data_IF_817284293155
#
_entry.id   IF_817284293155
#
_cell.length_a   1.000
_cell.length_b   1.000
_cell.length_c   1.000
_cell.angle_alpha   90.00
_cell.angle_beta   90.00
_cell.angle_gamma   90.00
#
_symmetry.space_group_name_H-M   'P 1'
#
loop_
_entity.id
_entity.type
_entity.pdbx_description
1 polymer ?
#
# COMPACT_ATOMS: atom_id res chain seq x y z
N UNK A 1 6.83 -22.02 3.12
CA UNK A 1 5.99 -21.87 4.17
C UNK A 1 4.51 -20.67 3.52
N UNK A 2 3.60 -21.45 4.09
CA UNK A 2 2.15 -21.05 3.46
C UNK A 2 1.61 -19.56 4.84
N UNK A 3 1.14 -18.96 4.34
CA UNK A 3 0.37 -17.55 4.96
C UNK A 3 0.05 -18.18 6.44
N UNK A 4 -0.44 -18.90 6.78
CA UNK A 4 -1.56 -19.49 7.84
C UNK A 4 -0.05 -20.37 8.71
N UNK A 5 1.13 -20.33 7.87
CA UNK A 5 1.89 -21.56 9.13
C UNK A 5 2.85 -19.91 9.30
N UNK A 6 2.87 -18.84 8.28
CA UNK A 6 3.77 -17.73 9.24
C UNK A 6 2.71 -16.78 10.01
N UNK A 7 1.70 -17.12 9.93
CA UNK A 7 0.67 -16.32 10.86
C UNK A 7 1.04 -17.16 12.39
N UNK A 8 0.96 -18.32 12.40
CA UNK A 8 0.88 -19.41 13.43
C UNK A 8 2.22 -18.71 14.26
N UNK A 9 3.66 -18.67 13.41
CA UNK A 9 4.89 -18.38 14.19
C UNK A 9 4.78 -16.65 14.82
N UNK A 10 4.22 -16.28 14.13
CA UNK A 10 3.37 -14.53 14.64
C UNK A 10 2.99 -14.89 16.09
N UNK A 11 1.67 -15.42 16.23
CA UNK A 11 1.17 -15.51 17.50
C UNK A 11 2.09 -15.93 18.50
N UNK A 12 2.67 -17.05 18.60
CA UNK A 12 3.64 -17.87 19.28
C UNK A 12 4.54 -16.57 19.66
N UNK A 13 5.52 -15.94 18.59
CA UNK A 13 6.75 -15.14 18.46
C UNK A 13 5.81 -14.02 19.65
N UNK A 14 4.66 -13.02 19.30
CA UNK A 14 4.08 -12.51 19.90
C UNK A 14 3.59 -12.95 21.27
N UNK A 15 3.19 -14.15 21.51
CA UNK A 15 2.93 -14.49 22.87
C UNK A 15 4.24 -14.51 23.98
N UNK A 16 5.06 -14.79 23.68
CA UNK A 16 6.40 -14.73 24.05
C UNK A 16 6.70 -13.13 24.06
N UNK A 17 6.87 -12.59 23.28
CA UNK A 17 6.90 -10.83 23.37
C UNK A 17 6.04 -10.41 24.79
N UNK A 18 4.80 -10.95 24.67
CA UNK A 18 3.80 -10.39 25.99
C UNK A 18 4.14 -10.82 26.87
N UNK A 19 4.93 -12.35 27.41
CA UNK A 19 5.15 -12.79 28.73
C UNK A 19 6.52 -12.30 28.98
N UNK A 20 7.83 -12.02 27.77
CA UNK A 20 8.81 -11.22 28.50
C UNK A 20 8.20 -9.52 28.71
N UNK A 21 7.87 -8.61 27.89
CA UNK A 21 7.52 -7.52 28.03
C UNK A 21 6.78 -7.83 30.09
N UNK A 22 5.73 -8.61 30.36
CA UNK A 22 4.80 -8.85 31.61
C UNK A 22 6.17 -9.33 32.46
N UNK A 23 7.34 -10.34 32.02
CA UNK A 23 7.90 -10.57 33.12
C UNK A 23 8.98 -9.24 33.63
N UNK A 24 9.45 -8.61 32.66
CA UNK A 24 10.34 -7.38 32.72
C UNK A 24 9.88 -6.47 33.85
N UNK A 25 8.44 -6.04 33.83
CA UNK A 25 7.57 -5.23 34.59
C UNK A 25 7.71 -5.49 35.75
N UNK A 26 7.67 -7.46 36.08
CA UNK A 26 7.68 -7.17 37.53
C UNK A 26 5.81 -7.56 37.89
N UNK A 27 5.41 -7.00 37.12
CA UNK A 27 4.05 -6.83 37.34
C UNK A 27 2.83 -8.19 37.48
N UNK A 28 1.90 -8.27 38.03
CA UNK A 28 0.84 -9.21 37.80
C UNK A 28 0.11 -8.98 36.86
N UNK A 29 -0.60 -10.22 36.39
CA UNK A 29 -1.09 -9.70 34.91
C UNK A 29 -2.21 -8.62 34.94
N UNK A 30 -3.60 -8.36 36.20
CA UNK A 30 -4.11 -7.25 35.87
C UNK A 30 -3.58 -6.09 35.99
N UNK A 31 -2.54 -5.79 36.48
CA UNK A 31 -1.75 -4.41 36.37
C UNK A 31 -0.83 -4.71 35.20
N UNK A 32 -0.66 -5.43 34.90
CA UNK A 32 0.10 -5.73 33.48
C UNK A 32 -0.67 -5.08 32.63
N UNK A 33 -1.90 -5.37 32.33
CA UNK A 33 -3.14 -5.17 31.79
C UNK A 33 -2.96 -3.51 31.52
N UNK A 34 -3.46 -3.45 32.81
CA UNK A 34 -3.43 -1.77 32.89
C UNK A 34 -2.63 -0.88 32.41
N UNK A 35 -1.45 -1.10 32.81
CA UNK A 35 -0.24 -0.65 32.42
C UNK A 35 -0.11 -0.51 30.91
N UNK A 36 -0.27 -1.36 29.86
CA UNK A 36 -0.43 -1.98 28.69
C UNK A 36 -1.93 -1.14 28.15
N UNK A 37 -2.67 -0.65 28.89
CA UNK A 37 -4.27 -0.28 28.35
C UNK A 37 -4.95 -0.95 27.48
N UNK A 38 -5.40 -2.22 28.18
CA UNK A 38 -6.01 -3.42 27.76
C UNK A 38 -6.33 -4.32 29.00
N UNK A 39 -7.43 -5.12 28.73
CA UNK A 39 -8.18 -6.51 29.78
C UNK A 39 -7.19 -7.46 30.07
N UNK A 40 -7.35 -7.84 31.22
CA UNK A 40 -6.90 -9.22 31.29
C UNK A 40 -7.45 -10.30 30.50
N UNK A 41 -8.55 -10.27 29.91
CA UNK A 41 -8.32 -11.29 29.38
C UNK A 41 -8.03 -11.10 27.90
N UNK A 42 -8.15 -9.82 27.17
CA UNK A 42 -7.35 -9.66 26.04
C UNK A 42 -5.81 -10.15 26.27
N UNK A 43 -4.97 -9.36 27.10
CA UNK A 43 -3.71 -10.82 27.62
C UNK A 43 -3.34 -12.08 27.37
N UNK A 44 -4.46 -12.74 28.29
CA UNK A 44 -4.61 -13.69 28.39
C UNK A 44 -5.07 -14.03 26.54
N UNK A 45 -5.90 -14.21 26.13
CA UNK A 45 -6.55 -14.88 24.81
C UNK A 45 -4.67 -14.33 23.82
N UNK A 46 -3.81 -13.64 24.13
CA UNK A 46 -2.94 -13.33 23.64
C UNK A 46 -1.86 -14.30 23.65
N UNK A 47 -1.67 -14.49 25.70
CA UNK A 47 -0.25 -15.23 25.43
C UNK A 47 -0.99 -16.95 25.31
N UNK A 48 -1.99 -17.34 25.69
CA UNK A 48 -2.61 -18.62 25.49
C UNK A 48 -2.75 -18.96 23.65
N UNK A 49 -1.79 -17.99 22.52
CA UNK A 49 -2.00 -18.19 21.15
C UNK A 49 -3.39 -18.30 20.91
N UNK A 50 -4.57 -17.87 21.31
CA UNK A 50 -6.28 -17.87 21.11
C UNK A 50 -6.66 -16.83 19.89
N UNK A 51 -5.71 -16.16 19.45
CA UNK A 51 -5.66 -15.16 18.43
C UNK A 51 -5.27 -15.52 16.90
N UNK A 52 -6.39 -15.36 16.57
CA UNK A 52 -6.34 -15.80 14.74
C UNK A 52 -5.00 -14.85 14.25
N UNK A 53 -4.41 -14.21 14.60
CA UNK A 53 -3.17 -12.82 14.03
C UNK A 53 -2.87 -11.44 15.31
N UNK A 54 -1.77 -11.20 14.70
CA UNK A 54 -1.59 -10.20 15.41
C UNK A 54 -2.07 -9.00 15.52
N UNK A 55 -3.09 -8.19 16.52
CA UNK A 55 -3.43 -7.21 16.15
C UNK A 55 -2.64 -6.20 16.37
N UNK A 56 -2.41 -5.31 15.50
CA UNK A 56 -1.73 -3.64 15.40
C UNK A 56 -1.80 -3.44 16.58
N UNK A 57 -3.18 -2.75 17.27
CA UNK A 57 -3.76 -1.88 18.07
C UNK A 57 -2.71 -2.82 19.52
N UNK A 58 -3.46 -4.27 19.62
CA UNK A 58 -2.42 -5.06 21.15
C UNK A 58 -1.07 -5.16 20.59
N UNK A 59 0.21 -5.24 19.51
CA UNK A 59 1.17 -4.99 19.52
C UNK A 59 1.61 -3.76 19.46
N UNK A 60 0.89 -2.36 19.12
CA UNK A 60 1.69 -1.25 19.18
C UNK A 60 1.34 -0.75 20.75
N UNK A 61 0.52 -1.14 21.82
CA UNK A 61 -0.14 -0.52 23.26
C UNK A 61 0.83 -2.03 24.00
N UNK A 62 1.00 -2.83 23.46
CA UNK A 62 2.55 -3.81 24.28
C UNK A 62 3.39 -3.28 24.56
N UNK A 63 4.04 -2.63 23.07
CA UNK A 63 5.86 -2.63 22.99
C UNK A 63 5.62 -0.87 23.14
N UNK A 64 4.77 -0.17 23.20
CA UNK A 64 5.17 1.37 23.60
C UNK A 64 4.78 1.65 25.00
N UNK A 65 3.48 1.07 25.57
CA UNK A 65 3.23 1.54 26.99
C UNK A 65 3.97 0.35 27.96
N UNK A 66 4.41 -0.40 27.71
CA UNK A 66 5.27 -1.37 28.65
C UNK A 66 7.54 -1.22 28.10
N UNK A 67 7.34 0.19 27.65
CA UNK A 67 8.73 0.77 27.60
C UNK A 67 9.64 0.49 26.34
N UNK A 68 8.90 -0.73 26.00
CA UNK A 68 9.72 -0.41 24.65
C UNK A 68 9.88 0.10 23.53
N UNK A 69 10.45 -0.30 22.07
CA UNK A 69 10.06 0.40 20.96
C UNK A 69 10.05 -0.75 20.03
N UNK A 70 9.07 -0.06 18.89
CA UNK A 70 8.43 -0.54 17.71
C UNK A 70 9.70 -1.64 17.11
N UNK A 71 11.28 -1.38 16.77
CA UNK A 71 12.14 -1.77 16.38
C UNK A 71 12.39 -3.05 16.52
N UNK A 72 12.62 -3.30 18.14
CA UNK A 72 12.44 -4.58 18.86
C UNK A 72 11.21 -5.23 18.97
N UNK A 73 10.13 -4.41 18.64
CA UNK A 73 9.25 -5.69 18.95
C UNK A 73 9.03 -6.31 17.56
N UNK A 74 9.04 -5.90 16.36
CA UNK A 74 9.34 -6.10 15.21
C UNK A 74 10.60 -7.31 15.41
N UNK A 75 11.01 -7.13 15.46
CA UNK A 75 12.48 -8.29 15.19
C UNK A 75 12.45 -9.38 16.27
N UNK A 76 11.07 -8.61 17.17
CA UNK A 76 11.07 -10.03 18.11
C UNK A 76 9.57 -11.20 17.54
N UNK A 77 9.04 -10.24 16.98
CA UNK A 77 7.02 -11.28 16.65
C UNK A 77 7.97 -11.60 15.21
N UNK A 78 8.09 -10.54 14.35
CA UNK A 78 8.64 -10.99 12.92
C UNK A 78 9.98 -11.31 12.59
N UNK A 79 11.08 -12.03 13.34
CA UNK A 79 11.82 -12.91 13.02
C UNK A 79 11.93 -13.66 11.69
N UNK A 80 11.15 -14.01 10.79
CA UNK A 80 10.65 -15.04 10.25
C UNK A 80 10.77 -14.59 8.66
N UNK A 81 9.79 -13.29 9.06
CA UNK A 81 9.68 -12.47 7.72
C UNK A 81 10.81 -11.92 7.17
N UNK A 82 11.00 -11.84 5.70
CA UNK A 82 11.93 -10.69 4.67
C UNK A 82 11.14 -9.52 5.14
N UNK A 83 11.33 -8.35 5.45
CA UNK A 83 10.27 -7.37 5.83
C UNK A 83 11.83 -6.28 4.91
N UNK A 84 12.66 -6.19 4.44
CA UNK A 84 13.24 -5.96 2.80
C UNK A 84 11.94 -6.14 1.42
N UNK A 85 12.05 -4.18 1.36
CA UNK A 85 11.50 -4.22 -0.03
C UNK A 85 12.66 -5.01 -0.83
N UNK A 86 11.73 -5.07 -1.89
CA UNK A 86 12.55 -5.29 -3.22
C UNK A 86 13.12 -4.17 -3.94
N UNK A 87 14.04 -4.05 -4.13
CA UNK A 87 15.11 -3.14 -5.01
C UNK A 87 14.98 -3.58 -6.31
N UNK A 88 15.17 -2.61 -7.14
CA UNK A 88 15.70 -3.18 -8.65
C UNK A 88 14.06 -3.10 -9.36
N UNK A 89 13.11 -3.44 -8.98
CA UNK A 89 11.92 -3.16 -10.68
C UNK A 89 11.90 -1.77 -10.87
N UNK A 90 12.27 -2.35 -12.19
CA UNK A 90 11.89 -0.80 -13.05
C UNK A 90 10.75 -0.50 -13.35
N UNK A 91 10.60 0.55 -12.32
CA UNK A 91 9.01 0.58 -12.68
C UNK A 91 8.82 1.34 -14.26
N UNK A 92 8.01 0.34 -14.98
CA UNK A 92 8.09 1.02 -16.22
C UNK A 92 7.90 2.29 -16.98
N UNK A 93 9.17 2.96 -17.36
CA UNK A 93 8.81 4.54 -17.78
C UNK A 93 7.87 4.68 -18.68
N UNK A 94 7.13 5.96 -18.34
CA UNK A 94 5.62 6.24 -18.75
C UNK A 94 6.42 6.83 -20.04
N UNK A 95 5.51 6.64 -21.33
CA UNK A 95 5.11 7.22 -22.28
C UNK A 95 4.84 8.96 -22.37
N UNK A 96 5.69 9.50 -23.28
CA UNK A 96 5.29 10.86 -23.01
C UNK A 96 3.77 11.09 -23.29
N UNK A 97 2.65 10.19 -23.63
CA UNK A 97 1.15 10.18 -23.10
C UNK A 97 1.10 10.04 -21.61
N UNK A 98 1.34 8.99 -21.29
CA UNK A 98 1.62 8.43 -19.87
C UNK A 98 1.87 9.98 -18.79
N UNK A 99 2.92 10.47 -19.03
CA UNK A 99 3.50 11.72 -18.78
C UNK A 99 2.03 12.76 -18.82
N UNK A 100 1.84 12.81 -19.98
CA UNK A 100 0.83 14.01 -20.08
C UNK A 100 -0.34 13.85 -19.10
N UNK A 101 -0.57 12.47 -19.23
CA UNK A 101 -2.09 12.22 -18.34
C UNK A 101 -1.91 12.46 -17.11
N UNK A 102 -0.79 11.89 -16.70
CA UNK A 102 -0.48 12.29 -14.78
C UNK A 102 -0.36 13.88 -14.19
N UNK A 103 0.18 14.39 -15.38
CA UNK A 103 0.73 16.35 -15.31
C UNK A 103 -0.60 16.48 -15.15
N UNK A 104 -2.03 16.14 -16.37
CA UNK A 104 -3.12 17.09 -16.74
C UNK A 104 -4.29 16.39 -16.05
N UNK A 105 -4.18 15.13 -15.63
CA UNK A 105 -5.38 14.60 -15.23
C UNK A 105 -5.59 13.27 -14.10
N UNK A 106 -4.55 12.99 -13.74
CA UNK A 106 -4.10 11.97 -12.48
C UNK A 106 -3.68 13.09 -11.56
N UNK A 107 -5.20 13.10 -11.30
CA UNK A 107 -4.89 13.71 -9.52
C UNK A 107 -5.31 12.85 -8.41
N UNK A 108 -4.64 12.37 -7.56
CA UNK A 108 -4.31 11.61 -6.13
C UNK A 108 -5.85 11.74 -5.62
N UNK A 109 -5.93 10.14 -5.67
CA UNK A 109 -7.53 10.13 -5.25
C UNK A 109 -9.01 10.51 -6.02
N UNK A 110 -8.73 10.70 -7.46
CA UNK A 110 -9.95 11.32 -8.59
C UNK A 110 -9.81 10.43 -9.11
N UNK A 111 -9.10 11.29 -9.99
CA UNK A 111 -8.59 11.00 -11.69
C UNK A 111 -7.50 9.69 -11.76
N UNK A 112 -7.35 8.85 -10.99
CA UNK A 112 -6.13 8.18 -11.32
C UNK A 112 -6.87 6.91 -12.35
N UNK A 113 -5.54 6.16 -12.56
CA UNK A 113 -5.83 4.86 -13.48
C UNK A 113 -7.06 4.17 -14.03
N UNK A 114 -7.45 3.64 -12.45
CA UNK A 114 -8.57 3.18 -12.67
C UNK A 114 -10.14 3.76 -12.34
N UNK A 115 -9.74 4.97 -11.99
CA UNK A 115 -11.06 5.24 -12.65
C UNK A 115 -11.30 5.90 -13.43
N UNK A 116 -10.13 6.02 -14.76
CA UNK A 116 -10.66 6.21 -16.10
C UNK A 116 -10.87 4.88 -16.25
N UNK A 117 -10.18 3.78 -16.26
CA UNK A 117 -10.16 2.46 -16.59
C UNK A 117 -11.98 2.12 -16.26
N UNK A 118 -12.45 2.58 -15.55
CA UNK A 118 -13.64 1.78 -15.31
C UNK A 118 -14.83 3.15 -16.20
N UNK A 119 -14.61 4.08 -16.12
CA UNK A 119 -15.37 5.27 -16.67
C UNK A 119 -15.50 5.06 -18.27
N UNK A 120 -14.49 5.04 -18.88
CA UNK A 120 -14.07 4.95 -20.43
C UNK A 120 -14.46 3.41 -20.97
N UNK A 121 -14.07 2.37 -20.22
CA UNK A 121 -14.82 0.83 -20.53
C UNK A 121 -13.15 0.67 -21.81
N UNK A 122 -12.49 1.42 -22.40
CA UNK A 122 -11.37 1.05 -22.66
C UNK A 122 -10.68 -0.25 -22.17
N UNK A 123 -10.07 -0.76 -22.70
CA UNK A 123 -9.48 -2.22 -22.61
C UNK A 123 -8.30 -1.88 -21.45
N UNK A 124 -8.18 -2.82 -19.99
CA UNK A 124 -6.77 -2.47 -19.38
C UNK A 124 -5.93 -2.93 -20.27
N UNK A 125 -5.24 -3.68 -21.06
CA UNK A 125 -4.18 -4.07 -21.61
C UNK A 125 -4.16 -2.64 -22.43
N UNK A 126 -5.21 -2.29 -22.91
CA UNK A 126 -5.11 -1.16 -24.47
C UNK A 126 -4.52 0.08 -23.31
N UNK A 127 -5.30 0.53 -22.39
CA UNK A 127 -4.85 1.58 -21.59
C UNK A 127 -3.45 1.41 -20.72
N UNK A 128 -2.91 0.48 -20.44
CA UNK A 128 -1.47 0.10 -20.34
C UNK A 128 -0.87 0.47 -20.97
N UNK A 129 -0.77 -0.15 -22.29
CA UNK A 129 0.02 0.30 -23.89
C UNK A 129 0.44 1.73 -23.82
N UNK A 130 -0.68 2.55 -23.63
CA UNK A 130 -0.79 3.83 -24.50
C UNK A 130 -0.04 4.65 -23.16
N UNK A 131 -0.13 4.54 -22.01
CA UNK A 131 0.20 4.82 -20.84
C UNK A 131 2.51 4.62 -20.39
N UNK A 132 2.10 3.45 -20.41
CA UNK A 132 3.63 2.70 -20.12
C UNK A 132 4.61 2.04 -21.67
N UNK A 133 3.47 1.53 -22.52
CA UNK A 133 3.97 0.55 -23.17
C UNK A 133 4.51 0.94 -25.30
N UNK A 134 4.78 2.42 -25.01
CA UNK A 134 5.17 2.90 -26.44
C UNK A 134 3.34 2.94 -27.32
N UNK A 135 2.56 2.45 -26.92
CA UNK A 135 1.33 3.05 -27.45
C UNK A 135 1.13 4.89 -27.72
N UNK A 136 0.94 4.95 -28.91
CA UNK A 136 0.28 6.39 -28.96
C UNK A 136 -1.18 6.39 -28.83
N UNK A 137 -2.28 7.25 -28.19
CA UNK A 137 -3.68 6.74 -27.70
C UNK A 137 -4.39 7.82 -29.00
N UNK A 138 -5.74 6.83 -29.73
CA UNK A 138 -6.47 7.60 -30.50
C UNK A 138 -7.39 8.69 -30.04
N UNK A 139 -7.98 9.46 -30.99
CA UNK A 139 -8.66 10.16 -30.43
C UNK A 139 -10.04 10.36 -29.67
N UNK A 140 -10.41 9.22 -30.13
CA UNK A 140 -11.66 8.71 -29.34
C UNK A 140 -11.61 8.41 -28.02
N UNK A 141 -9.97 7.67 -27.34
CA UNK A 141 -9.40 7.44 -25.97
C UNK A 141 -9.70 8.61 -25.37
N UNK A 142 -8.98 9.59 -25.99
CA UNK A 142 -9.00 10.84 -25.60
C UNK A 142 -10.38 11.28 -25.03
N UNK A 143 -11.08 11.26 -26.23
CA UNK A 143 -12.77 12.30 -25.75
C UNK A 143 -13.20 11.32 -24.62
N UNK A 144 -13.04 9.64 -24.51
CA UNK A 144 -13.86 9.00 -23.45
C UNK A 144 -13.41 9.57 -22.44
N UNK A 145 -11.89 9.78 -21.98
CA UNK A 145 -10.83 10.45 -20.67
C UNK A 145 -11.37 11.84 -21.07
N UNK A 146 -11.64 12.97 -21.19
CA UNK A 146 -12.20 13.72 -21.75
C UNK A 146 -13.35 13.82 -20.35
N UNK A 147 -14.85 13.08 -20.64
CA UNK A 147 -16.12 12.69 -20.03
C UNK A 147 -15.77 12.12 -19.22
N UNK A 148 -15.07 11.16 -18.94
CA UNK A 148 -15.05 10.80 -17.71
C UNK A 148 -14.13 11.60 -16.96
N UNK A 149 -13.71 12.88 -16.95
CA UNK A 149 -13.05 13.15 -15.95
C UNK A 149 -13.76 14.22 -15.96
N UNK A 150 -14.60 15.12 -16.53
CA UNK A 150 -15.21 16.05 -16.71
C UNK A 150 -15.04 17.61 -17.12
N UNK A 151 -14.06 17.35 -18.06
CA UNK A 151 -13.47 17.95 -18.98
C UNK A 151 -14.05 18.31 -20.36
N UNK A 152 -13.99 19.46 -21.18
CA UNK A 152 -14.20 19.78 -22.52
C UNK A 152 -14.18 19.00 -23.45
N UNK A 153 -14.66 18.42 -24.56
CA UNK A 153 -14.09 17.66 -25.62
C UNK A 153 -13.24 18.60 -26.51
N UNK A 154 -12.13 17.92 -26.95
CA UNK A 154 -11.07 18.26 -27.58
C UNK A 154 -9.54 18.87 -26.53
N UNK A 155 -9.91 19.31 -25.52
CA UNK A 155 -9.13 20.07 -24.55
C UNK A 155 -8.00 19.16 -23.83
N UNK A 156 -7.67 17.99 -24.15
CA UNK A 156 -6.78 17.36 -24.27
C UNK A 156 -5.97 16.71 -24.88
N UNK A 157 -7.41 16.73 -26.47
CA UNK A 157 -6.03 16.54 -27.72
C UNK A 157 -5.53 17.68 -27.76
N UNK A 158 -5.65 18.70 -27.81
CA UNK A 158 -5.38 19.91 -28.33
C UNK A 158 -3.98 20.20 -26.97
N UNK A 159 -4.12 19.98 -26.11
CA UNK A 159 -3.18 20.07 -24.86
C UNK A 159 -1.41 19.18 -24.97
N UNK A 160 -2.17 17.60 -25.71
CA UNK A 160 -1.44 16.82 -25.84
C UNK A 160 -0.07 17.27 -27.26
N UNK A 161 -1.15 17.19 -28.31
CA UNK A 161 -0.27 17.57 -29.38
C UNK A 161 0.35 19.02 -29.49
N UNK A 162 -0.33 20.20 -28.30
CA UNK A 162 0.89 21.16 -28.63
C UNK A 162 1.98 21.18 -27.57
N UNK A 163 2.01 20.51 -26.66
CA UNK A 163 2.93 19.77 -25.42
C UNK A 163 4.27 18.74 -26.66
N UNK A 164 3.59 18.13 -26.68
CA UNK A 164 4.73 16.95 -27.82
C UNK A 164 4.07 17.09 -29.33
N UNK A 165 4.12 17.69 -29.84
CA UNK A 165 4.69 18.00 -31.48
C UNK A 165 5.85 17.35 -32.31
N UNK A 166 5.13 16.60 -33.01
CA UNK A 166 5.42 15.84 -33.90
C UNK A 166 6.74 16.53 -34.64
N UNK A 167 7.94 16.57 -33.90
CA UNK A 167 9.14 16.85 -34.99
C UNK A 167 9.42 16.32 -36.90
N UNK A 168 9.48 16.77 -37.49
CA UNK A 168 9.64 16.39 -38.60
C UNK A 168 11.55 15.99 -38.68
N UNK A 169 11.79 14.87 -38.81
CA UNK A 169 13.21 14.89 -39.33
C UNK A 169 13.71 15.87 -40.38
N UNK A 170 14.52 17.06 -39.88
CA UNK A 170 15.02 17.89 -40.94
C UNK A 170 15.40 19.56 -40.29
N UNK A 171 14.98 20.03 -38.90
CA UNK A 171 15.01 21.18 -38.93
C UNK A 171 16.25 20.76 -37.18
#
# INVERSE_FOLDING_TARGET
MDEKELLAIEIANFAEYVLARKAESGLAIENFAKMVDMTRGEISKITNQQRKSVSVHSFYKIAIYSGDIIENAIKAVYKHRNLELKTGEKIEERTNFGIFMRDEVEVQGQNAFDFILKKTGIDKKRLTDIYYNGGAPEPYELILIEKATGRETGELIKKFVLKYPIKKKGD
#
